data_IF_256801918472
#
_entry.id   IF_256801918472
#
_cell.length_a   1.000
_cell.length_b   1.000
_cell.length_c   1.000
_cell.angle_alpha   90.00
_cell.angle_beta   90.00
_cell.angle_gamma   90.00
#
_symmetry.space_group_name_H-M   'P 1'
#
loop_
_entity.id
_entity.type
_entity.pdbx_description
1 polymer ?
#
# COMPACT_ATOMS: atom_id res chain seq x y z
N UNK A 1 27.72 -13.25 -22.78
CA UNK A 1 26.05 -13.49 -22.09
C UNK A 1 26.24 -14.25 -20.75
N UNK A 2 26.06 -13.57 -19.51
CA UNK A 2 26.29 -14.17 -18.15
C UNK A 2 24.92 -13.74 -17.50
N UNK A 3 25.21 -14.61 -15.98
CA UNK A 3 23.85 -14.50 -15.33
C UNK A 3 24.65 -13.43 -14.15
N UNK A 4 24.41 -12.57 -14.63
CA UNK A 4 24.22 -11.35 -13.09
C UNK A 4 22.78 -11.14 -12.37
N UNK A 5 23.46 -11.40 -11.18
CA UNK A 5 22.77 -11.00 -9.91
C UNK A 5 22.25 -9.95 -9.04
N UNK A 6 23.42 -9.69 -8.36
CA UNK A 6 23.38 -8.42 -7.47
C UNK A 6 24.20 -7.19 -8.64
N UNK A 7 23.73 -6.07 -8.33
CA UNK A 7 24.18 -4.79 -8.64
C UNK A 7 25.04 -3.85 -7.74
N UNK A 8 26.15 -3.39 -7.84
CA UNK A 8 26.45 -2.05 -7.46
C UNK A 8 27.08 -0.97 -7.94
N UNK A 9 26.70 0.69 -7.27
CA UNK A 9 27.80 1.66 -7.77
C UNK A 9 28.33 2.39 -6.53
N UNK A 10 29.56 2.57 -7.22
CA UNK A 10 30.40 3.30 -6.54
C UNK A 10 31.50 4.34 -7.24
N UNK A 11 31.81 5.55 -6.46
CA UNK A 11 32.93 6.14 -6.97
C UNK A 11 34.41 5.32 -6.57
N UNK A 12 34.89 4.45 -7.55
CA UNK A 12 35.91 3.29 -7.30
C UNK A 12 37.41 3.98 -7.18
N UNK A 13 37.72 5.18 -8.09
CA UNK A 13 39.19 5.88 -8.54
C UNK A 13 38.95 7.18 -8.56
N UNK A 14 37.81 7.90 -7.15
CA UNK A 14 37.45 8.95 -6.71
C UNK A 14 37.59 10.65 -7.86
N UNK A 15 37.38 10.21 -9.13
CA UNK A 15 36.79 10.86 -9.61
C UNK A 15 35.84 11.57 -10.23
N UNK A 16 34.69 11.32 -8.89
CA UNK A 16 33.46 11.75 -8.89
C UNK A 16 32.42 11.49 -10.13
N UNK A 17 32.12 10.48 -10.52
CA UNK A 17 31.43 9.30 -11.12
C UNK A 17 31.27 8.30 -10.88
N UNK A 18 30.33 7.57 -11.19
CA UNK A 18 29.99 6.01 -10.45
C UNK A 18 30.40 4.65 -11.39
N UNK A 19 31.27 3.86 -10.97
CA UNK A 19 31.12 2.81 -11.78
C UNK A 19 30.36 1.55 -11.03
N UNK A 20 29.95 0.97 -12.03
CA UNK A 20 29.03 -0.45 -12.08
C UNK A 20 29.82 -1.34 -11.55
N UNK A 21 29.27 -2.33 -10.74
CA UNK A 21 30.15 -3.55 -10.10
C UNK A 21 28.76 -4.72 -10.13
N UNK A 22 28.82 -5.75 -11.07
CA UNK A 22 27.90 -6.91 -11.29
C UNK A 22 28.58 -8.03 -10.66
N UNK A 23 27.88 -8.70 -9.98
CA UNK A 23 28.02 -10.40 -9.28
C UNK A 23 27.43 -10.88 -10.34
N UNK A 24 28.16 -11.93 -10.75
CA UNK A 24 27.83 -13.01 -12.07
C UNK A 24 28.21 -14.69 -11.30
N UNK A 25 26.77 -15.38 -11.63
CA UNK A 25 26.92 -16.30 -11.30
C UNK A 25 27.79 -17.40 -12.16
N UNK A 26 28.83 -18.16 -11.33
CA UNK A 26 29.94 -18.87 -11.71
C UNK A 26 30.75 -18.15 -13.08
N UNK A 27 30.59 -16.56 -12.91
CA UNK A 27 31.51 -16.42 -13.25
C UNK A 27 32.38 -14.78 -12.74
N UNK A 28 33.81 -14.24 -13.44
CA UNK A 28 34.33 -13.14 -12.63
C UNK A 28 32.87 -11.63 -12.96
N UNK A 29 32.99 -11.09 -11.37
CA UNK A 29 32.58 -10.05 -11.49
C UNK A 29 33.00 -9.11 -12.25
N UNK A 30 31.98 -8.58 -12.69
CA UNK A 30 32.50 -7.35 -13.82
C UNK A 30 32.36 -5.80 -13.22
N UNK A 31 33.56 -5.01 -13.30
CA UNK A 31 33.28 -3.77 -13.39
C UNK A 31 33.42 -2.84 -14.51
N UNK A 32 32.14 -1.90 -14.26
CA UNK A 32 32.25 -1.21 -15.40
C UNK A 32 32.58 0.80 -15.22
N UNK A 33 33.51 0.51 -15.74
CA UNK A 33 34.01 2.52 -15.40
C UNK A 33 32.86 3.27 -16.38
N UNK A 34 32.80 4.23 -15.75
CA UNK A 34 32.67 5.62 -15.86
C UNK A 34 33.25 6.39 -16.29
N UNK A 35 32.98 7.42 -17.14
CA UNK A 35 33.73 8.50 -17.65
C UNK A 35 33.32 9.55 -17.73
N UNK A 36 32.29 10.16 -17.34
CA UNK A 36 31.23 10.99 -17.53
C UNK A 36 31.77 12.18 -16.48
N UNK A 37 32.29 12.18 -15.78
CA UNK A 37 32.99 12.50 -14.80
C UNK A 37 33.97 13.65 -15.69
N UNK A 38 34.46 13.60 -16.94
CA UNK A 38 34.94 14.68 -17.60
C UNK A 38 34.53 14.98 -18.27
N UNK A 39 33.33 15.10 -18.59
CA UNK A 39 32.72 16.41 -19.12
C UNK A 39 30.94 16.91 -18.05
N UNK A 40 31.05 15.87 -17.26
CA UNK A 40 29.87 16.21 -16.60
C UNK A 40 30.04 17.02 -14.59
N UNK A 41 29.49 17.54 -14.31
CA UNK A 41 30.09 17.77 -12.90
C UNK A 41 28.82 17.47 -12.03
N UNK A 42 29.30 16.73 -10.70
CA UNK A 42 28.74 16.09 -9.49
C UNK A 42 28.18 16.81 -8.18
N UNK A 43 27.33 16.26 -7.21
CA UNK A 43 27.98 16.56 -5.87
C UNK A 43 27.55 15.12 -5.00
N UNK A 44 28.14 15.04 -4.08
CA UNK A 44 27.80 14.11 -3.18
C UNK A 44 27.40 14.59 -1.89
N UNK A 45 26.50 13.62 -1.33
CA UNK A 45 25.88 13.90 -0.10
C UNK A 45 26.23 12.94 1.15
N UNK A 46 26.98 13.36 1.82
CA UNK A 46 26.88 12.53 2.80
C UNK A 46 26.07 12.98 4.24
N UNK A 47 25.84 12.20 5.86
CA UNK A 47 25.52 12.45 6.66
C UNK A 47 25.90 12.22 7.75
N UNK A 48 25.49 12.55 8.87
CA UNK A 48 26.20 12.74 10.18
C UNK A 48 25.08 12.79 10.89
N UNK A 49 24.38 11.81 11.10
CA UNK A 49 22.98 11.57 12.29
C UNK A 49 23.96 11.48 13.43
N UNK A 50 22.48 11.35 14.27
CA UNK A 50 22.69 10.90 15.48
C UNK A 50 23.03 9.10 16.29
N UNK A 51 22.94 8.99 17.35
CA UNK A 51 23.44 7.71 17.97
C UNK A 51 22.12 6.24 17.42
N UNK A 52 21.02 6.97 16.79
CA UNK A 52 19.70 6.11 16.27
C UNK A 52 19.83 6.02 14.98
N UNK A 53 20.50 6.91 14.27
CA UNK A 53 20.66 7.24 12.52
C UNK A 53 21.91 7.91 12.21
N UNK A 54 22.54 7.12 12.46
CA UNK A 54 24.29 7.97 12.70
C UNK A 54 24.47 8.25 11.30
N UNK A 55 24.23 7.34 10.04
CA UNK A 55 24.06 7.68 8.69
C UNK A 55 23.02 8.28 8.11
N UNK A 56 21.79 8.74 8.79
CA UNK A 56 21.06 9.50 8.12
C UNK A 56 20.32 8.78 6.97
N UNK A 57 19.64 7.61 7.68
CA UNK A 57 18.87 6.62 6.21
C UNK A 57 17.34 7.48 6.26
N UNK A 58 16.78 7.26 5.35
CA UNK A 58 15.29 8.09 4.95
C UNK A 58 15.63 9.54 5.15
N UNK A 59 16.43 9.97 5.14
CA UNK A 59 16.83 11.48 4.65
C UNK A 59 16.36 11.94 3.36
N UNK A 60 15.75 12.93 3.05
CA UNK A 60 15.86 13.29 1.35
C UNK A 60 16.48 14.52 1.42
N UNK A 61 17.14 14.43 -0.05
CA UNK A 61 17.68 15.25 -0.29
C UNK A 61 17.18 16.14 -2.02
N UNK A 62 17.13 17.48 -1.94
CA UNK A 62 16.80 18.46 -3.29
C UNK A 62 17.86 19.08 -3.85
N UNK A 63 18.20 18.75 -4.65
CA UNK A 63 19.13 19.48 -5.73
C UNK A 63 18.59 20.31 -6.65
N UNK A 64 18.61 21.73 -6.79
CA UNK A 64 18.35 22.50 -7.59
C UNK A 64 19.60 22.89 -8.48
N UNK A 65 19.23 23.03 -9.84
CA UNK A 65 20.10 23.76 -10.95
C UNK A 65 19.25 24.75 -11.97
N UNK A 66 19.87 25.48 -12.63
CA UNK A 66 19.00 26.55 -13.50
C UNK A 66 18.14 25.42 -14.21
N UNK A 67 17.04 25.64 -13.31
CA UNK A 67 15.80 25.18 -14.14
C UNK A 67 15.64 23.39 -14.54
N UNK A 68 16.01 22.97 -13.23
CA UNK A 68 16.00 21.48 -13.25
C UNK A 68 16.26 21.15 -11.22
N UNK A 69 15.59 20.14 -11.18
CA UNK A 69 15.06 19.85 -9.53
C UNK A 69 15.47 18.21 -9.57
N UNK A 70 16.01 17.90 -8.74
CA UNK A 70 16.42 16.14 -9.04
C UNK A 70 16.08 16.09 -6.69
N UNK A 71 15.35 14.58 -6.70
CA UNK A 71 15.11 14.69 -5.47
C UNK A 71 15.77 12.95 -5.41
N UNK A 72 16.54 12.27 -4.15
CA UNK A 72 16.64 11.14 -3.86
C UNK A 72 16.92 10.89 -2.35
N UNK A 73 16.20 10.13 -1.63
CA UNK A 73 16.23 9.39 -0.33
C UNK A 73 17.46 8.37 -0.04
N UNK A 74 17.82 8.67 1.07
CA UNK A 74 19.13 8.21 1.66
C UNK A 74 18.68 6.96 1.69
N UNK A 75 18.64 5.70 0.83
CA UNK A 75 18.52 4.19 1.35
C UNK A 75 19.57 3.16 0.71
N UNK A 76 20.01 1.89 1.87
CA UNK A 76 20.90 1.40 1.08
C UNK A 76 20.81 -0.13 0.27
N UNK A 77 19.58 -0.52 0.34
CA UNK A 77 18.94 -1.24 0.06
C UNK A 77 18.67 -1.00 -1.88
N UNK A 78 19.68 -1.70 -2.87
CA UNK A 78 19.37 -1.09 -4.30
C UNK A 78 19.22 -2.02 -5.10
N UNK A 79 18.27 -3.14 -5.11
CA UNK A 79 17.54 -4.48 -5.87
C UNK A 79 18.33 -5.78 -5.17
N UNK A 80 18.05 -7.14 -6.17
CA UNK A 80 18.68 -8.28 -5.52
C UNK A 80 19.47 -8.08 -5.15
N UNK A 81 20.08 -8.85 -3.45
CA UNK A 81 21.02 -8.84 -2.77
C UNK A 81 22.01 -7.67 -2.94
N UNK A 82 21.36 -6.73 -2.86
CA UNK A 82 22.79 -5.70 -3.24
C UNK A 82 22.47 -4.83 -2.58
N UNK A 83 23.20 -3.82 -1.93
CA UNK A 83 23.74 -2.66 -0.81
C UNK A 83 24.66 -1.68 -1.71
N UNK A 84 24.47 -0.23 -1.79
CA UNK A 84 25.52 0.24 -1.74
C UNK A 84 25.69 1.64 -0.13
N UNK A 85 27.00 2.21 -1.03
CA UNK A 85 27.64 3.21 0.17
C UNK A 85 26.42 4.38 0.76
N UNK A 86 26.21 4.71 2.22
CA UNK A 86 25.68 5.45 2.77
C UNK A 86 25.51 6.76 1.97
N UNK A 87 25.63 7.52 1.27
CA UNK A 87 25.48 8.30 0.18
C UNK A 87 24.61 8.78 -0.79
N UNK A 88 24.21 10.09 -0.84
CA UNK A 88 23.84 10.63 -2.20
C UNK A 88 24.68 11.09 -3.51
N UNK A 89 24.52 10.63 -4.16
CA UNK A 89 25.14 11.43 -5.86
C UNK A 89 24.41 11.95 -6.65
N UNK A 90 24.19 13.24 -6.92
CA UNK A 90 23.78 14.19 -7.91
C UNK A 90 24.72 14.14 -9.22
N UNK A 91 24.52 13.79 -10.19
CA UNK A 91 24.82 14.43 -11.67
C UNK A 91 24.15 15.90 -11.79
N UNK A 92 24.96 16.94 -12.11
CA UNK A 92 24.52 18.26 -12.22
C UNK A 92 24.83 18.84 -13.54
N UNK A 93 25.18 18.19 -14.66
CA UNK A 93 25.70 18.11 -15.99
C UNK A 93 26.76 19.45 -15.81
N UNK A 94 26.41 19.75 -16.54
CA UNK A 94 27.72 21.25 -16.85
C UNK A 94 27.37 22.56 -15.84
N UNK A 95 26.97 22.66 -14.67
CA UNK A 95 26.63 23.20 -13.77
C UNK A 95 27.73 22.85 -13.00
N UNK A 96 28.43 24.34 -12.89
CA UNK A 96 29.57 24.55 -12.07
C UNK A 96 28.96 25.03 -10.51
N UNK A 97 28.39 25.74 -10.51
CA UNK A 97 27.08 25.53 -9.23
C UNK A 97 25.67 24.93 -9.28
N UNK A 98 25.31 24.90 -7.56
CA UNK A 98 24.25 24.40 -7.54
C UNK A 98 23.39 25.45 -6.73
N UNK A 99 22.09 25.62 -7.27
CA UNK A 99 21.66 26.96 -7.17
C UNK A 99 20.98 26.61 -5.46
N UNK A 100 20.39 25.57 -4.90
CA UNK A 100 20.52 25.06 -3.76
C UNK A 100 20.09 23.77 -3.21
N UNK A 101 20.92 23.04 -2.55
CA UNK A 101 20.69 21.81 -1.74
C UNK A 101 20.39 21.75 -0.42
N UNK A 102 18.89 21.15 -0.54
CA UNK A 102 18.33 21.07 0.66
C UNK A 102 17.96 20.04 1.21
N UNK A 103 17.98 19.73 2.50
CA UNK A 103 18.30 18.60 3.04
C UNK A 103 16.93 18.33 4.47
N UNK A 104 15.61 17.30 4.01
CA UNK A 104 14.84 16.94 4.93
C UNK A 104 15.28 16.13 6.05
N UNK A 105 15.67 15.78 7.47
CA UNK A 105 15.70 14.88 7.77
C UNK A 105 15.04 14.23 8.22
N UNK A 106 14.63 12.83 8.53
CA UNK A 106 13.66 11.90 9.21
C UNK A 106 12.48 12.64 10.60
N UNK A 107 13.38 13.01 11.13
CA UNK A 107 12.24 14.12 12.39
C UNK A 107 11.89 15.33 11.69
N UNK A 108 11.80 16.10 10.44
CA UNK A 108 10.97 16.52 9.85
C UNK A 108 12.19 17.91 9.55
N UNK A 109 13.25 18.40 10.44
CA UNK A 109 14.28 19.16 10.37
C UNK A 109 14.76 19.85 8.96
N UNK A 110 15.20 20.31 8.47
CA UNK A 110 15.48 20.97 7.18
C UNK A 110 17.38 22.05 7.43
N UNK A 111 17.69 21.37 6.65
CA UNK A 111 19.17 22.33 6.05
C UNK A 111 19.26 22.45 4.79
N UNK A 112 19.28 24.16 4.50
CA UNK A 112 20.04 24.37 3.08
C UNK A 112 21.16 25.06 3.12
N UNK A 113 21.68 24.99 1.74
CA UNK A 113 23.00 25.57 1.04
C UNK A 113 22.36 26.07 -0.08
N UNK A 114 23.04 26.86 -0.55
CA UNK A 114 22.64 28.23 -1.79
C UNK A 114 24.31 28.40 -2.48
N UNK A 115 24.17 28.85 -3.48
CA UNK A 115 25.27 28.53 -4.48
C UNK A 115 26.34 27.59 -4.07
N UNK A 116 25.93 26.46 -4.33
CA UNK A 116 27.15 25.41 -3.90
C UNK A 116 28.43 25.10 -4.92
N UNK A 117 29.07 25.09 -4.83
CA UNK A 117 29.87 24.59 -5.67
C UNK A 117 30.18 23.33 -6.25
N UNK A 118 29.90 22.87 -7.35
CA UNK A 118 29.93 21.68 -8.19
C UNK A 118 31.16 20.73 -8.19
N UNK A 119 31.19 19.74 -7.87
CA UNK A 119 32.16 18.54 -7.69
C UNK A 119 32.93 18.48 -6.51
N UNK A 120 32.52 18.33 -5.81
CA UNK A 120 32.47 17.87 -3.71
C UNK A 120 31.59 17.40 -3.27
N UNK A 121 32.14 16.68 -2.68
CA UNK A 121 31.48 16.21 -1.55
C UNK A 121 31.08 17.02 -0.29
N UNK A 122 29.54 16.83 -0.08
CA UNK A 122 29.02 17.91 1.57
C UNK A 122 28.76 16.84 2.54
N UNK A 123 28.97 17.22 3.66
CA UNK A 123 28.46 16.52 4.74
C UNK A 123 27.87 17.09 5.61
N UNK A 124 26.10 16.69 5.59
CA UNK A 124 24.94 17.47 6.85
C UNK A 124 25.17 16.42 7.69
N UNK A 125 25.59 17.89 9.05
CA UNK A 125 24.81 17.02 10.25
C UNK A 125 23.45 17.75 10.52
N UNK A 126 23.04 16.44 11.61
CA UNK A 126 21.57 16.48 12.09
C UNK A 126 21.46 17.86 13.23
N UNK A 127 22.81 17.62 14.08
CA UNK A 127 22.78 18.69 15.10
C UNK A 127 22.59 20.07 14.17
N UNK A 128 22.80 20.70 13.30
CA UNK A 128 23.13 22.26 12.37
C UNK A 128 21.69 21.77 11.80
N UNK A 129 20.83 21.05 12.15
CA UNK A 129 19.21 21.40 11.01
C UNK A 129 18.13 22.08 11.91
N UNK A 130 17.81 22.70 10.86
CA UNK A 130 16.38 23.52 12.21
C UNK A 130 14.82 22.75 11.88
N UNK A 131 14.27 23.30 12.85
CA UNK A 131 12.91 23.15 12.07
C UNK A 131 12.64 24.37 11.61
N UNK A 132 12.03 24.43 10.27
CA UNK A 132 11.34 25.18 9.46
C UNK A 132 9.88 25.57 9.73
N UNK A 133 9.22 26.14 9.96
CA UNK A 133 8.10 26.29 9.83
C UNK A 133 7.22 26.07 8.40
N UNK A 134 6.93 24.90 8.05
CA UNK A 134 5.91 24.91 6.91
C UNK A 134 4.99 25.97 7.40
N UNK A 135 4.12 26.90 6.29
CA UNK A 135 3.30 27.31 6.49
C UNK A 135 2.46 26.75 5.64
N UNK A 136 1.67 25.81 5.99
CA UNK A 136 0.51 24.82 5.61
C UNK A 136 -0.15 25.58 4.97
N UNK A 137 -0.18 26.14 4.29
CA UNK A 137 -1.78 26.54 3.67
C UNK A 137 -2.62 25.83 3.39
N UNK A 138 -3.45 25.17 4.85
CA UNK A 138 -4.41 24.38 4.52
C UNK A 138 -5.74 24.11 3.36
N UNK A 139 -5.44 23.40 2.25
CA UNK A 139 -5.78 23.47 0.94
C UNK A 139 -7.35 22.76 1.79
N UNK A 140 -8.64 23.49 1.46
CA UNK A 140 -9.96 22.51 1.82
C UNK A 140 -9.65 21.28 1.35
N UNK A 141 -10.09 20.26 2.01
CA UNK A 141 -9.85 18.78 1.40
C UNK A 141 -11.55 18.21 0.85
N UNK A 142 -11.05 17.42 -0.26
CA UNK A 142 -12.09 16.76 -1.12
C UNK A 142 -12.98 16.01 -0.02
N UNK A 143 -12.74 15.44 0.89
CA UNK A 143 -13.58 14.99 1.54
C UNK A 143 -13.21 15.21 3.14
N UNK A 144 -14.21 15.13 3.91
CA UNK A 144 -14.15 15.15 5.16
C UNK A 144 -15.12 14.18 5.89
N UNK A 145 -14.64 14.17 7.36
CA UNK A 145 -15.37 12.88 7.95
C UNK A 145 -16.77 13.28 8.44
N UNK A 146 -17.51 12.77 8.25
CA UNK A 146 -18.69 12.75 9.07
C UNK A 146 -19.54 11.33 9.84
N UNK A 147 -20.51 12.22 10.79
CA UNK A 147 -20.77 11.09 11.61
C UNK A 147 -22.02 11.16 11.81
N UNK A 148 -22.64 12.05 11.27
CA UNK A 148 -24.07 12.90 11.23
C UNK A 148 -25.03 11.81 10.53
N UNK A 149 -24.79 11.12 9.31
CA UNK A 149 -25.18 10.78 8.31
C UNK A 149 -25.11 8.72 8.26
N UNK A 150 -23.97 8.64 8.90
CA UNK A 150 -23.88 7.13 9.01
C UNK A 150 -23.80 6.72 10.81
N UNK A 151 -24.23 5.45 10.80
CA UNK A 151 -24.46 4.42 11.64
C UNK A 151 -22.95 4.68 12.41
N UNK A 152 -22.82 4.82 13.42
CA UNK A 152 -21.69 4.53 14.53
C UNK A 152 -21.68 2.94 14.22
N UNK A 153 -20.52 2.40 13.23
CA UNK A 153 -20.41 1.60 13.18
C UNK A 153 -18.44 0.84 13.79
N UNK A 154 -18.65 -0.26 14.51
CA UNK A 154 -17.28 -1.17 14.52
C UNK A 154 -16.89 -2.27 13.89
N UNK A 155 -16.08 -2.34 13.35
CA UNK A 155 -16.28 -3.70 12.90
C UNK A 155 -15.36 -4.61 14.38
N UNK A 156 -15.63 -5.90 14.48
CA UNK A 156 -14.79 -6.15 15.65
C UNK A 156 -14.64 -7.89 15.00
N UNK A 157 -13.30 -8.04 15.66
CA UNK A 157 -12.57 -9.30 14.72
C UNK A 157 -12.58 -10.45 15.80
N UNK A 158 -12.53 -11.78 15.37
CA UNK A 158 -11.93 -12.93 16.44
C UNK A 158 -11.07 -12.62 17.31
N UNK A 159 -10.78 -13.90 18.35
CA UNK A 159 -9.44 -13.98 18.41
C UNK A 159 -8.88 -15.30 18.05
N UNK A 160 -7.72 -14.51 17.13
CA UNK A 160 -6.87 -15.91 15.99
C UNK A 160 -5.46 -15.66 16.53
N UNK A 161 -4.41 -16.68 16.61
CA UNK A 161 -2.87 -16.57 16.38
C UNK A 161 -1.82 -16.91 15.41
N UNK A 162 -2.51 -16.45 14.16
CA UNK A 162 -1.95 -16.57 12.94
C UNK A 162 -0.69 -16.95 13.02
N UNK A 163 0.65 -16.47 14.07
CA UNK A 163 1.79 -16.77 14.49
C UNK A 163 2.27 -17.88 15.02
N UNK A 164 1.27 -18.70 15.58
CA UNK A 164 1.30 -19.92 16.38
C UNK A 164 1.73 -21.15 15.56
N UNK A 165 0.99 -20.95 14.49
CA UNK A 165 1.39 -22.15 13.34
C UNK A 165 2.28 -21.44 11.90
N UNK A 166 2.75 -20.30 11.94
CA UNK A 166 3.32 -19.44 10.63
C UNK A 166 4.30 -18.71 11.60
N UNK A 167 5.03 -18.94 12.06
CA UNK A 167 6.05 -17.58 13.06
C UNK A 167 7.19 -16.94 11.83
N UNK A 168 6.50 -16.75 10.24
CA UNK A 168 7.12 -15.85 9.53
C UNK A 168 6.29 -15.20 8.58
N UNK A 169 5.27 -15.46 8.89
CA UNK A 169 4.42 -14.30 8.63
C UNK A 169 4.77 -13.09 8.92
N UNK A 170 4.50 -12.14 7.57
CA UNK A 170 4.65 -10.82 7.43
C UNK A 170 3.99 -9.99 8.18
N UNK A 171 2.67 -11.05 8.38
CA UNK A 171 1.54 -10.03 9.11
C UNK A 171 0.29 -10.69 9.62
N UNK A 172 -0.60 -10.97 10.27
CA UNK A 172 -1.84 -11.67 10.43
C UNK A 172 -2.69 -11.40 9.03
N UNK A 173 -3.04 -13.10 8.54
CA UNK A 173 -3.92 -13.66 7.38
C UNK A 173 -5.29 -14.03 7.72
N UNK A 174 -5.46 -13.98 9.23
CA UNK A 174 -7.21 -14.10 9.84
C UNK A 174 -7.74 -12.79 9.93
N UNK A 175 -7.05 -11.50 10.20
CA UNK A 175 -7.80 -10.63 9.77
C UNK A 175 -7.85 -9.42 8.59
N UNK A 176 -8.24 -10.63 7.18
CA UNK A 176 -8.27 -9.97 6.25
C UNK A 176 -9.68 -9.65 5.81
N UNK A 177 -10.23 -7.96 5.79
CA UNK A 177 -11.51 -7.50 6.12
C UNK A 177 -11.93 -6.36 6.44
N UNK A 178 -13.34 -6.03 7.06
CA UNK A 178 -14.27 -6.50 6.62
C UNK A 178 -14.04 -6.20 4.54
N UNK A 179 -15.29 -7.10 3.96
CA UNK A 179 -15.82 -7.23 2.88
C UNK A 179 -16.80 -5.58 2.54
N UNK A 180 -16.75 -5.12 1.33
CA UNK A 180 -17.51 -4.28 1.66
C UNK A 180 -18.23 -4.27 -0.23
N UNK A 181 -19.55 -3.93 -0.11
CA UNK A 181 -20.15 -4.01 -1.14
C UNK A 181 -21.46 -2.88 -1.43
N UNK A 182 -21.60 -1.62 -2.37
CA UNK A 182 -22.50 -0.87 -2.76
C UNK A 182 -23.29 -0.96 -3.75
N UNK A 183 -24.44 -0.89 -3.66
CA UNK A 183 -25.73 -0.58 -4.78
C UNK A 183 -27.11 -0.84 -3.81
N UNK A 184 -28.03 -0.31 -4.88
CA UNK A 184 -29.24 -0.08 -4.55
C UNK A 184 -30.17 -2.08 -4.07
N UNK A 185 -30.27 -1.48 -2.76
CA UNK A 185 -31.17 -2.93 -2.37
C UNK A 185 -32.36 -3.17 -2.07
N UNK A 186 -33.20 -2.47 -2.39
CA UNK A 186 -34.72 -1.50 -1.99
C UNK A 186 -35.38 -0.98 -2.97
N UNK A 187 -34.64 -0.88 -4.08
CA UNK A 187 -35.20 0.10 -5.64
C UNK A 187 -36.08 0.75 -5.15
N UNK A 188 -35.00 1.88 -4.02
CA UNK A 188 -35.30 3.21 -4.09
C UNK A 188 -34.83 4.07 -4.58
N UNK A 189 -33.75 3.70 -5.43
CA UNK A 189 -32.85 4.51 -6.14
C UNK A 189 -31.81 5.40 -5.37
N UNK A 190 -31.51 4.93 -4.06
CA UNK A 190 -30.40 5.23 -3.08
C UNK A 190 -29.16 4.38 -3.14
N UNK A 191 -28.14 4.77 -2.96
CA UNK A 191 -27.21 3.24 -2.65
C UNK A 191 -27.12 2.62 -1.61
N UNK A 192 -27.32 2.30 -1.28
CA UNK A 192 -27.25 0.83 0.33
C UNK A 192 -26.38 0.22 -0.07
N UNK A 193 -25.22 -0.02 1.43
CA UNK A 193 -24.15 -0.88 1.36
C UNK A 193 -23.96 -2.21 2.42
N UNK A 194 -23.60 -2.93 2.14
CA UNK A 194 -23.47 -4.16 2.59
C UNK A 194 -22.09 -4.65 3.33
N UNK A 195 -21.43 -4.44 5.02
CA UNK A 195 -20.63 -4.76 5.64
C UNK A 195 -19.87 -6.09 5.99
N UNK A 196 -18.85 -6.32 5.70
CA UNK A 196 -18.71 -8.26 5.88
C UNK A 196 -18.77 -7.97 7.76
N UNK A 197 -18.71 -9.34 7.90
CA UNK A 197 -18.39 -9.95 9.54
C UNK A 197 -17.37 -10.49 9.28
N UNK A 198 -16.28 -10.85 10.57
CA UNK A 198 -15.45 -11.40 10.52
C UNK A 198 -16.01 -13.36 11.13
N UNK A 199 -15.38 -13.93 11.19
CA UNK A 199 -15.50 -15.46 12.00
C UNK A 199 -16.28 -15.23 13.07
N UNK A 200 -17.47 -15.50 13.86
CA UNK A 200 -18.22 -15.51 14.46
C UNK A 200 -19.20 -14.09 14.88
N UNK A 201 -18.58 -13.11 13.93
CA UNK A 201 -19.54 -12.01 13.53
C UNK A 201 -20.36 -11.71 12.31
N UNK A 202 -21.79 -11.68 12.13
CA UNK A 202 -22.47 -11.20 10.88
C UNK A 202 -22.24 -9.90 10.02
N UNK A 203 -21.87 -10.16 8.65
CA UNK A 203 -22.15 -9.15 7.97
C UNK A 203 -23.22 -8.07 8.30
N UNK A 204 -23.49 -7.08 8.00
CA UNK A 204 -24.54 -6.26 8.44
C UNK A 204 -25.28 -5.31 6.97
N UNK A 205 -26.19 -5.25 6.67
CA UNK A 205 -26.91 -4.60 5.78
C UNK A 205 -27.62 -3.09 6.12
N UNK A 206 -26.56 -2.03 5.47
CA UNK A 206 -27.35 -0.62 5.83
C UNK A 206 -27.76 -0.06 4.32
N UNK A 207 -29.21 0.38 5.00
CA UNK A 207 -30.27 1.18 3.67
C UNK A 207 -29.85 2.79 3.60
N UNK A 208 -29.84 3.06 3.05
CA UNK A 208 -29.88 4.60 2.78
C UNK A 208 -31.21 5.35 2.59
N UNK A 209 -31.06 6.28 3.37
CA UNK A 209 -32.47 7.09 3.56
C UNK A 209 -32.67 8.36 2.99
N UNK A 210 -33.36 9.42 2.97
CA UNK A 210 -33.32 10.83 3.07
C UNK A 210 -32.77 11.46 4.38
N UNK A 211 -32.46 10.95 5.55
CA UNK A 211 -31.83 11.19 6.30
C UNK A 211 -30.62 10.82 6.93
N UNK A 212 -29.86 9.78 6.60
CA UNK A 212 -28.92 8.76 6.90
C UNK A 212 -29.16 7.74 6.48
N UNK A 213 -28.55 6.46 6.77
CA UNK A 213 -28.23 5.06 7.22
C UNK A 213 -29.25 4.08 8.28
N UNK A 214 -29.53 3.38 7.71
CA UNK A 214 -30.45 2.54 8.77
C UNK A 214 -30.00 0.60 9.01
N UNK A 215 -29.76 0.01 9.84
CA UNK A 215 -29.31 -0.88 10.22
C UNK A 215 -30.49 -2.01 9.37
N UNK A 216 -30.04 -2.95 8.67
CA UNK A 216 -31.63 -3.47 8.01
C UNK A 216 -30.96 -5.11 8.57
N UNK A 217 -31.69 -5.73 9.37
CA UNK A 217 -31.07 -6.87 9.93
C UNK A 217 -31.55 -7.96 9.13
N UNK A 218 -30.94 -9.02 8.72
CA UNK A 218 -31.17 -10.21 7.91
C UNK A 218 -30.42 -11.48 8.66
N UNK A 219 -31.65 -12.50 8.93
CA UNK A 219 -31.72 -13.94 9.53
C UNK A 219 -30.61 -14.75 9.15
N UNK A 220 -30.37 -15.16 7.43
CA UNK A 220 -29.44 -15.26 6.52
C UNK A 220 -28.20 -14.86 7.01
N UNK A 221 -27.88 -13.84 7.03
CA UNK A 221 -26.69 -13.11 7.67
C UNK A 221 -25.95 -13.67 8.73
N UNK A 222 -27.14 -13.50 9.60
CA UNK A 222 -26.87 -13.94 11.34
C UNK A 222 -26.56 -15.80 11.42
N UNK A 223 -27.35 -16.69 10.80
CA UNK A 223 -26.98 -18.02 10.62
C UNK A 223 -25.59 -18.45 9.92
N UNK A 224 -24.83 -17.92 8.97
CA UNK A 224 -23.83 -17.61 8.44
C UNK A 224 -22.45 -16.87 9.43
N UNK A 225 -23.04 -16.44 10.21
CA UNK A 225 -21.63 -15.59 10.73
C UNK A 225 -20.20 -16.66 11.51
N UNK A 226 -20.71 -17.76 11.33
CA UNK A 226 -19.44 -18.34 11.05
C UNK A 226 -18.23 -18.20 10.03
N UNK A 227 -18.71 -18.03 9.11
CA UNK A 227 -17.86 -17.96 7.89
C UNK A 227 -16.84 -16.26 8.09
N UNK A 228 -16.22 -16.25 7.61
CA UNK A 228 -14.95 -14.79 7.23
C UNK A 228 -15.59 -14.26 6.09
N UNK A 229 -15.94 -13.23 5.89
CA UNK A 229 -16.37 -12.06 4.70
C UNK A 229 -15.28 -11.84 4.26
N UNK A 230 -14.40 -12.01 3.23
CA UNK A 230 -13.05 -11.68 2.97
C UNK A 230 -13.59 -10.88 1.26
N UNK A 231 -14.83 -10.76 0.84
CA UNK A 231 -15.28 -9.99 -0.18
C UNK A 231 -16.70 -10.01 -0.57
N UNK A 232 -17.12 -9.13 -1.50
CA UNK A 232 -18.35 -9.04 -1.61
C UNK A 232 -19.31 -8.43 -2.65
N UNK A 233 -20.27 -8.44 -3.61
CA UNK A 233 -20.43 -8.00 -4.46
C UNK A 233 -22.06 -7.93 -4.52
N UNK A 234 -22.58 -6.49 -5.18
CA UNK A 234 -24.19 -6.75 -5.43
C UNK A 234 -24.38 -6.41 -7.09
N UNK A 235 -25.37 -7.61 -7.23
CA UNK A 235 -25.53 -7.53 -8.50
C UNK A 235 -26.92 -8.45 -8.43
N UNK A 236 -27.64 -8.24 -10.38
CA UNK A 236 -28.83 -9.12 -10.38
C UNK A 236 -28.30 -10.68 -10.79
N UNK A 237 -28.66 -11.55 -9.74
CA UNK A 237 -28.02 -12.77 -9.84
C UNK A 237 -29.38 -13.81 -10.66
N UNK A 238 -30.39 -13.62 -10.61
CA UNK A 238 -31.22 -14.38 -10.86
C UNK A 238 -32.09 -13.71 -11.97
N UNK A 239 -31.75 -12.54 -12.91
CA UNK A 239 -32.51 -11.70 -13.65
C UNK A 239 -33.67 -11.74 -13.49
N UNK A 240 -34.15 -10.88 -11.70
CA UNK A 240 -35.26 -10.88 -11.84
C UNK A 240 -35.70 -9.36 -11.40
N UNK A 241 -34.30 -8.28 -11.79
CA UNK A 241 -34.48 -6.73 -11.69
C UNK A 241 -34.16 -6.78 -10.36
N UNK A 242 -33.92 -7.54 -9.31
CA UNK A 242 -33.26 -6.72 -7.75
C UNK A 242 -31.66 -6.90 -7.59
N UNK A 243 -30.99 -6.47 -6.84
CA UNK A 243 -29.79 -6.37 -6.50
C UNK A 243 -29.48 -7.62 -5.39
N UNK A 244 -29.08 -8.74 -6.04
CA UNK A 244 -29.00 -9.35 -4.70
C UNK A 244 -27.26 -9.81 -3.92
N UNK A 245 -26.71 -10.33 -3.36
CA UNK A 245 -25.84 -10.19 -2.70
C UNK A 245 -24.88 -11.22 -2.72
N UNK A 246 -23.42 -11.63 -3.05
CA UNK A 246 -22.79 -12.57 -3.15
C UNK A 246 -21.74 -12.08 -2.04
N UNK A 247 -21.51 -13.04 -1.21
CA UNK A 247 -20.63 -12.84 -0.12
C UNK A 247 -18.96 -14.22 -0.70
N UNK A 248 -18.62 -13.54 -0.66
CA UNK A 248 -16.74 -14.54 -0.87
C UNK A 248 -15.92 -14.92 0.32
N UNK A 249 -16.35 -16.31 1.01
CA UNK A 249 -15.60 -16.68 2.37
C UNK A 249 -14.60 -17.07 2.55
N UNK A 250 -13.87 -16.54 3.01
CA UNK A 250 -12.40 -16.77 3.02
C UNK A 250 -11.65 -16.86 4.99
N UNK A 251 -10.17 -16.45 4.74
CA UNK A 251 -10.31 -16.47 6.30
C UNK A 251 -9.16 -17.71 6.37
N UNK A 252 -7.71 -17.34 7.05
CA UNK A 252 -6.68 -17.71 7.45
C UNK A 252 -6.85 -19.32 8.31
N UNK A 253 -7.69 -19.23 9.33
CA UNK A 253 -8.40 -20.06 10.81
C UNK A 253 -9.00 -21.24 10.60
N UNK A 254 -9.29 -21.42 8.91
CA UNK A 254 -10.10 -22.55 8.76
C UNK A 254 -9.21 -23.74 8.15
N UNK A 255 -9.89 -24.93 8.31
CA UNK A 255 -9.17 -25.92 8.01
C UNK A 255 -9.18 -26.00 6.18
N UNK A 256 -8.51 -26.43 5.30
CA UNK A 256 -8.93 -26.82 4.24
C UNK A 256 -10.00 -28.06 3.80
N UNK A 257 -10.89 -27.47 3.21
CA UNK A 257 -12.47 -27.74 2.86
C UNK A 257 -12.89 -27.63 3.82
N UNK A 258 -13.08 -26.91 5.11
CA UNK A 258 -13.91 -26.46 5.54
C UNK A 258 -15.13 -25.77 5.38
N UNK A 259 -16.69 -26.28 5.64
CA UNK A 259 -17.96 -25.88 4.87
C UNK A 259 -17.59 -24.10 5.38
N UNK A 260 -16.86 -23.62 5.95
CA UNK A 260 -17.22 -22.22 6.37
C UNK A 260 -16.45 -21.35 5.28
N UNK A 261 -15.88 -22.47 4.33
CA UNK A 261 -15.21 -21.60 3.44
C UNK A 261 -15.79 -21.26 1.91
N UNK A 262 -17.60 -22.39 1.95
CA UNK A 262 -17.89 -21.61 1.09
C UNK A 262 -18.53 -20.77 0.52
N UNK A 263 -17.97 -19.78 -0.49
CA UNK A 263 -19.16 -18.60 -1.03
C UNK A 263 -20.84 -18.79 -0.87
N UNK A 264 -21.09 -17.81 -0.28
CA UNK A 264 -22.79 -17.78 -0.41
C UNK A 264 -23.22 -16.59 -1.15
N UNK A 265 -24.64 -16.81 -1.81
CA UNK A 265 -25.43 -16.22 -2.21
C UNK A 265 -26.85 -16.26 -1.15
N UNK A 266 -27.30 -14.70 -1.25
CA UNK A 266 -28.19 -14.36 -0.84
C UNK A 266 -29.52 -13.85 -1.74
N UNK A 267 -30.20 -14.06 -2.09
CA UNK A 267 -31.40 -13.52 -3.01
C UNK A 267 -32.41 -12.79 -2.45
N UNK A 268 -32.54 -11.75 -3.20
CA UNK A 268 -32.91 -10.58 -2.42
C UNK A 268 -34.55 -10.49 -2.95
N UNK A 269 -35.56 -9.72 -2.36
CA UNK A 269 -36.61 -9.31 -3.16
C UNK A 269 -37.33 -8.20 -3.48
N UNK A 270 -36.26 -7.47 -3.79
CA UNK A 270 -36.40 -6.33 -3.94
C UNK A 270 -36.89 -4.62 -2.54
N UNK A 271 -36.73 -5.18 -1.47
CA UNK A 271 -36.69 -4.59 -0.70
C UNK A 271 -35.79 -4.81 0.55
N UNK A 272 -34.90 -5.18 0.09
CA UNK A 272 -33.59 -5.09 0.99
C UNK A 272 -33.66 -6.64 1.92
N UNK A 273 -35.05 -7.28 2.18
CA UNK A 273 -34.87 -9.03 3.18
C UNK A 273 -34.07 -9.64 2.01
N UNK A 274 -33.32 -10.63 2.38
CA UNK A 274 -32.25 -11.50 1.85
C UNK A 274 -32.17 -12.83 2.62
N UNK A 275 -32.77 -13.84 1.07
CA UNK A 275 -33.17 -15.44 1.78
C UNK A 275 -31.63 -15.98 0.83
N UNK A 276 -30.99 -17.20 1.61
CA UNK A 276 -29.68 -17.19 1.64
C UNK A 276 -30.03 -18.87 -0.16
N UNK A 277 -29.53 -18.49 -1.06
CA UNK A 277 -30.05 -19.28 -2.10
C UNK A 277 -29.54 -21.10 -1.62
N UNK A 278 -30.45 -21.64 -2.40
CA UNK A 278 -30.01 -23.32 -2.50
C UNK A 278 -28.56 -23.52 -2.55
N UNK A 279 -28.52 -24.63 -1.78
CA UNK A 279 -27.13 -24.94 -2.09
C UNK A 279 -26.45 -25.78 -3.42
N UNK A 280 -27.28 -26.03 -4.30
CA UNK A 280 -27.37 -26.08 -5.52
C UNK A 280 -27.27 -24.78 -6.45
N UNK A 281 -27.36 -23.56 -6.29
CA UNK A 281 -26.88 -22.37 -6.99
C UNK A 281 -25.54 -21.59 -7.20
N UNK A 282 -24.76 -22.45 -6.53
CA UNK A 282 -23.14 -22.33 -6.49
C UNK A 282 -22.85 -23.53 -6.28
N UNK A 283 -21.34 -23.17 -6.95
CA UNK A 283 -20.75 -25.13 -7.21
C UNK A 283 -20.20 -24.98 -5.42
N UNK A 284 -19.35 -26.26 -5.13
CA UNK A 284 -18.43 -26.51 -4.13
C UNK A 284 -17.21 -25.81 -4.01
N UNK A 285 -17.28 -24.90 -3.66
CA UNK A 285 -15.85 -24.02 -3.25
C UNK A 285 -15.40 -24.02 -1.88
N UNK A 286 -14.90 -25.21 -1.20
CA UNK A 286 -14.04 -24.84 0.09
C UNK A 286 -12.41 -24.46 -0.23
N UNK A 287 -12.35 -23.63 -0.71
CA UNK A 287 -11.35 -22.68 -0.44
C UNK A 287 -11.51 -21.32 0.05
N UNK A 288 -10.46 -20.57 0.93
CA UNK A 288 -10.25 -19.29 0.96
C UNK A 288 -10.27 -18.49 -0.40
N UNK A 289 -11.14 -17.64 -0.60
CA UNK A 289 -11.19 -16.56 -1.53
C UNK A 289 -10.88 -15.48 -0.48
N UNK A 290 -10.85 -14.17 -1.86
CA UNK A 290 -10.71 -12.96 -1.74
C UNK A 290 -11.62 -11.90 -2.07
N UNK A 291 -11.55 -12.32 -3.65
CA UNK A 291 -12.63 -11.23 -4.09
C UNK A 291 -13.27 -11.99 -5.36
N UNK A 292 -14.71 -11.58 -5.67
CA UNK A 292 -15.32 -12.06 -6.84
C UNK A 292 -15.73 -10.93 -7.57
N UNK A 293 -15.94 -11.20 -9.04
CA UNK A 293 -16.08 -10.36 -10.14
C UNK A 293 -17.64 -11.08 -10.84
N UNK A 294 -18.59 -10.15 -10.84
CA UNK A 294 -19.83 -11.03 -11.82
C UNK A 294 -19.05 -10.73 -13.34
N UNK A 295 -19.77 -11.51 -14.39
CA UNK A 295 -19.19 -11.04 -15.61
C UNK A 295 -20.54 -11.57 -16.58
N UNK A 296 -20.82 -11.06 -17.27
CA UNK A 296 -22.12 -11.08 -18.30
C UNK A 296 -21.71 -12.23 -19.07
N UNK A 297 -21.72 -13.81 -19.17
CA UNK A 297 -22.01 -14.48 -20.52
C UNK A 297 -22.69 -14.36 -21.43
N UNK A 298 -22.83 -13.75 -22.11
CA UNK A 298 -23.47 -14.12 -23.47
C UNK A 298 -23.56 -15.28 -24.28
N UNK A 299 -24.58 -16.22 -23.70
CA UNK A 299 -24.53 -17.30 -24.23
C UNK A 299 -25.51 -17.25 -26.12
#
# INVERSE_FOLDING_TARGET
>A
KGFSNGVAYADLDNDGDLEIITNNIDDYASVFENTSSKTNNYVTIRFKGTSKNSQGLGNRVYVKTKGNSQMQELTLSRGYQSSVAPELHFGVDKAKAIDEVKVVWTNGKIQKLTNVKANQILTFKEQDAKIEEVKTVSKPTLFSTTTTVFPTYKHDENSYDDFKDQVLLPHKMSTFGPALAVGDLNKDGLDDYFIGGSATFSGKIFLQTQTGFVEKKIQALEDDKFSEDTGAVIFDADNDGDNDLYVVSGGYEFLINDPKLQDRLYINNGKGDFEKAPKAALPVMLTSGSKAYPSLFKS
#
